data_IF_527583052876
#
_entry.id   IF_527583052876
#
_cell.length_a   1.000
_cell.length_b   1.000
_cell.length_c   1.000
_cell.angle_alpha   90.00
_cell.angle_beta   90.00
_cell.angle_gamma   90.00
#
_symmetry.space_group_name_H-M   'P 1'
#
loop_
_entity.id
_entity.type
_entity.pdbx_description
1 polymer ?
#
# COMPACT_ATOMS: atom_id res chain seq x y z
N UNK A 1 28.49 21.54 13.73
CA UNK A 1 27.82 20.62 14.46
C UNK A 1 27.13 19.80 13.64
N UNK A 2 27.46 18.24 13.73
CA UNK A 2 26.62 16.94 13.42
C UNK A 2 25.22 17.27 13.72
N UNK A 3 23.60 17.66 13.13
CA UNK A 3 22.29 17.69 13.46
C UNK A 3 21.88 15.83 13.51
N UNK A 4 22.68 15.39 14.77
CA UNK A 4 21.67 14.33 15.59
C UNK A 4 20.27 14.33 15.71
N UNK A 5 19.32 13.60 15.53
CA UNK A 5 18.15 13.58 15.74
C UNK A 5 17.23 14.21 15.69
N UNK A 6 16.84 14.29 13.76
CA UNK A 6 15.74 14.99 13.21
C UNK A 6 14.64 14.02 13.30
N UNK A 7 13.52 14.30 14.00
CA UNK A 7 12.23 13.47 14.08
C UNK A 7 12.17 12.52 12.42
N UNK A 8 12.21 11.37 12.37
CA UNK A 8 11.85 10.94 10.66
C UNK A 8 10.86 9.97 11.14
N UNK A 9 9.29 9.90 9.96
CA UNK A 9 8.58 8.75 10.05
C UNK A 9 8.67 8.42 8.14
N UNK A 10 8.38 7.14 8.65
CA UNK A 10 8.14 6.49 7.42
C UNK A 10 6.22 6.11 7.26
N UNK A 11 5.43 5.83 6.46
CA UNK A 11 4.48 5.58 5.94
C UNK A 11 4.20 4.48 5.04
N UNK A 12 4.14 3.48 6.02
CA UNK A 12 4.11 1.97 4.58
C UNK A 12 3.01 2.31 4.17
N UNK A 13 2.54 1.32 3.28
CA UNK A 13 1.37 1.36 2.93
C UNK A 13 1.40 0.19 1.49
N UNK A 14 0.27 -0.75 1.63
CA UNK A 14 -0.05 -1.73 0.33
C UNK A 14 -0.68 -1.06 -0.51
N UNK A 15 -0.08 -1.68 -1.55
CA UNK A 15 -0.97 -0.93 -2.90
C UNK A 15 -1.96 -1.64 -3.19
N UNK A 16 -3.70 -1.04 -3.72
CA UNK A 16 -4.88 -1.96 -3.45
C UNK A 16 -4.73 -2.94 -2.66
N UNK A 17 -4.49 -2.75 -1.34
CA UNK A 17 -4.46 -4.27 -0.81
C UNK A 17 -5.31 -5.50 -0.74
N UNK A 18 -6.69 -5.15 -0.64
CA UNK A 18 -7.63 -6.18 -0.90
C UNK A 18 -7.34 -6.91 -2.36
N UNK A 19 -7.57 -6.42 -3.32
CA UNK A 19 -6.83 -6.96 -4.63
C UNK A 19 -5.74 -7.58 -4.77
N UNK A 20 -4.44 -6.87 -4.63
CA UNK A 20 -3.15 -7.71 -4.34
C UNK A 20 -3.24 -9.08 -2.98
N UNK A 21 -4.26 -9.10 -2.41
CA UNK A 21 -4.49 -9.98 -1.47
C UNK A 21 -4.64 -11.24 -2.62
N UNK A 22 -5.87 -10.54 -3.47
CA UNK A 22 -6.19 -11.62 -4.38
C UNK A 22 -5.49 -12.75 -5.59
N UNK A 23 -4.76 -11.28 -5.62
CA UNK A 23 -3.09 -11.75 -6.77
C UNK A 23 -2.15 -12.40 -5.92
N UNK A 24 -2.03 -12.95 -4.62
CA UNK A 24 -0.69 -13.46 -4.25
C UNK A 24 -1.74 -14.70 -4.06
N UNK A 25 -2.94 -15.39 -3.91
CA UNK A 25 -3.24 -16.91 -4.30
C UNK A 25 -3.59 -17.17 -5.51
N UNK A 26 -4.47 -16.39 -6.69
CA UNK A 26 -4.30 -16.13 -7.72
C UNK A 26 -2.89 -15.32 -8.62
N UNK A 27 -2.04 -16.50 -9.15
CA UNK A 27 -1.24 -15.56 -9.83
C UNK A 27 -1.85 -15.35 -11.38
N UNK A 28 -2.59 -15.80 -11.87
CA UNK A 28 -3.68 -15.28 -13.23
C UNK A 28 -4.30 -13.87 -12.65
N UNK A 29 -4.23 -13.44 -11.91
CA UNK A 29 -5.06 -11.91 -11.45
C UNK A 29 -4.33 -11.16 -12.24
N UNK A 30 -2.93 -11.67 -12.52
CA UNK A 30 -1.93 -10.41 -12.38
C UNK A 30 -2.26 -9.57 -13.90
N UNK A 31 -2.19 -8.75 -13.81
CA UNK A 31 -2.09 -7.19 -14.81
C UNK A 31 -3.77 -7.26 -15.06
N UNK A 32 -4.77 -8.19 -14.10
CA UNK A 32 -6.36 -8.19 -14.34
C UNK A 32 -7.16 -6.96 -14.04
N UNK A 33 -8.13 -6.43 -14.41
CA UNK A 33 -9.31 -5.88 -13.37
C UNK A 33 -9.57 -6.21 -12.62
N UNK A 34 -9.39 -5.97 -11.32
CA UNK A 34 -9.40 -6.34 -9.85
C UNK A 34 -10.59 -5.36 -9.57
N UNK A 35 -11.50 -6.43 -8.87
CA UNK A 35 -12.46 -5.42 -7.87
C UNK A 35 -13.26 -6.05 -7.06
N UNK A 36 -12.32 -5.75 -5.65
CA UNK A 36 -13.73 -6.32 -4.13
C UNK A 36 -14.65 -5.88 -4.13
N UNK A 37 -15.98 -6.03 -3.19
CA UNK A 37 -17.23 -5.71 -2.78
C UNK A 37 -17.39 -6.01 -1.76
N UNK A 38 -17.85 -4.76 -0.95
CA UNK A 38 -18.06 -5.01 0.76
C UNK A 38 -18.94 -6.63 0.81
N UNK A 39 -19.29 -7.19 1.74
CA UNK A 39 -20.35 -7.26 2.76
C UNK A 39 -21.52 -7.84 1.44
N UNK A 40 -22.32 -8.86 1.35
CA UNK A 40 -23.38 -8.65 0.99
C UNK A 40 -23.14 -8.23 -0.57
N UNK A 41 -22.04 -8.06 -1.02
CA UNK A 41 -21.92 -7.87 -2.42
C UNK A 41 -22.23 -5.78 -3.13
N UNK A 42 -22.83 -5.39 -1.79
CA UNK A 42 -23.03 -3.54 -2.05
C UNK A 42 -22.41 -2.79 -2.76
N UNK A 43 -21.16 -2.77 -2.07
CA UNK A 43 -20.43 -1.53 -3.02
C UNK A 43 -18.95 -1.82 -3.46
N UNK A 44 -18.38 -0.93 -4.12
CA UNK A 44 -17.19 -1.41 -4.36
C UNK A 44 -16.12 -0.78 -3.05
N UNK A 45 -15.43 -1.71 -2.66
CA UNK A 45 -14.62 -1.11 -1.76
C UNK A 45 -13.10 -1.61 -1.99
N UNK A 46 -12.15 -2.15 -3.03
CA UNK A 46 -11.06 -2.06 -3.27
C UNK A 46 -10.94 -2.32 -5.01
N UNK A 47 -10.00 -1.96 -5.58
CA UNK A 47 -9.76 -1.82 -7.09
C UNK A 47 -8.69 -1.76 -7.14
N UNK A 48 -7.73 -2.37 -7.94
CA UNK A 48 -6.32 -2.75 -9.01
C UNK A 48 -6.55 -1.44 -9.62
N UNK A 49 -5.16 -0.97 -10.39
CA UNK A 49 -4.70 -0.11 -10.62
C UNK A 49 -5.49 -0.35 -12.54
N UNK A 50 -5.75 -1.18 -13.00
CA UNK A 50 -6.31 -1.59 -14.08
C UNK A 50 -8.22 -1.70 -14.26
N UNK A 51 -8.57 -1.61 -13.36
CA UNK A 51 -10.01 -1.58 -12.66
C UNK A 51 -10.17 -0.10 -12.40
N UNK A 52 -9.28 1.07 -11.98
CA UNK A 52 -9.24 2.48 -11.71
C UNK A 52 -9.13 2.85 -13.29
N UNK A 53 -8.31 2.82 -14.30
CA UNK A 53 -8.37 2.87 -15.49
C UNK A 53 -9.69 2.81 -15.99
N UNK A 54 -10.35 1.98 -15.86
CA UNK A 54 -11.51 1.49 -16.49
C UNK A 54 -12.71 2.44 -15.94
N UNK A 55 -12.33 3.44 -14.79
CA UNK A 55 -13.53 4.60 -14.34
C UNK A 55 -14.33 3.94 -13.80
N UNK A 56 -13.90 2.75 -12.68
CA UNK A 56 -14.71 2.58 -11.52
C UNK A 56 -14.35 3.00 -10.54
N UNK A 57 -15.40 3.98 -9.95
CA UNK A 57 -14.93 4.38 -8.58
C UNK A 57 -15.34 3.88 -7.54
N UNK A 58 -13.95 4.32 -6.25
CA UNK A 58 -14.35 3.74 -5.07
C UNK A 58 -15.87 3.90 -4.36
N UNK A 59 -16.51 3.03 -3.61
CA UNK A 59 -17.77 3.32 -3.07
C UNK A 59 -19.22 2.98 -3.99
N UNK A 60 -18.96 3.11 -5.37
CA UNK A 60 -20.21 3.26 -6.09
C UNK A 60 -20.97 1.69 -5.62
N UNK A 61 -22.17 1.48 -5.88
CA UNK A 61 -22.70 0.35 -5.43
C UNK A 61 -22.53 -0.36 -6.62
N UNK A 62 -22.69 -1.73 -6.52
CA UNK A 62 -22.18 -2.94 -7.75
C UNK A 62 -23.44 -2.93 -8.33
N UNK A 63 -24.49 -2.40 -8.22
CA UNK A 63 -25.41 -2.61 -9.01
C UNK A 63 -25.44 -1.62 -10.43
N UNK A 64 -24.49 -0.64 -10.15
CA UNK A 64 -25.40 0.41 -10.74
C UNK A 64 -23.76 0.59 -11.53
N UNK A 65 -22.93 0.11 -11.91
CA UNK A 65 -21.48 -0.53 -12.87
C UNK A 65 -21.33 -2.28 -13.20
N UNK A 66 -22.26 -2.92 -12.55
CA UNK A 66 -21.96 -4.39 -12.89
C UNK A 66 -22.15 -4.48 -14.67
N UNK A 67 -23.25 -3.68 -15.11
CA UNK A 67 -23.06 -3.74 -16.91
C UNK A 67 -21.43 -3.49 -16.98
N UNK A 68 -20.98 -2.50 -16.99
CA UNK A 68 -19.87 -1.74 -17.47
C UNK A 68 -18.70 -2.62 -16.89
N UNK A 69 -18.67 -3.29 -15.94
CA UNK A 69 -17.70 -4.39 -14.99
C UNK A 69 -18.01 -5.93 -15.96
N UNK A 70 -18.55 -6.21 -16.50
CA UNK A 70 -19.14 -7.70 -17.21
C UNK A 70 -18.82 -7.25 -18.54
N UNK A 71 -18.90 -6.10 -18.97
CA UNK A 71 -18.53 -5.78 -20.52
C UNK A 71 -17.23 -5.43 -20.82
N UNK A 72 -16.33 -5.46 -20.09
CA UNK A 72 -14.75 -5.25 -19.76
C UNK A 72 -14.19 -6.46 -19.25
N UNK A 73 -14.98 -7.76 -18.71
CA UNK A 73 -14.20 -8.37 -17.98
C UNK A 73 -13.65 -8.33 -17.01
N UNK A 74 -13.96 -7.58 -15.81
CA UNK A 74 -13.59 -7.02 -14.93
C UNK A 74 -13.45 -8.25 -13.56
N UNK A 75 -13.09 -8.98 -12.86
CA UNK A 75 -12.88 -9.83 -12.10
C UNK A 75 -13.72 -9.39 -10.79
N UNK A 76 -14.62 -9.68 -10.46
CA UNK A 76 -15.02 -9.24 -9.54
C UNK A 76 -14.98 -10.13 -8.26
N UNK A 77 -14.96 -9.88 -6.95
CA UNK A 77 -14.56 -10.64 -5.85
C UNK A 77 -14.92 -10.00 -4.73
N UNK A 78 -16.38 -10.80 -4.04
CA UNK A 78 -16.52 -10.89 -2.29
C UNK A 78 -15.40 -10.40 -1.70
N UNK A 79 -15.80 -9.69 -0.33
CA UNK A 79 -14.95 -9.78 0.69
C UNK A 79 -14.69 -10.98 1.19
N UNK A 80 -13.28 -11.09 1.29
CA UNK A 80 -12.80 -12.36 2.39
C UNK A 80 -11.72 -11.62 3.39
N UNK A 81 -12.55 -11.33 4.24
CA UNK A 81 -12.00 -9.90 5.89
C UNK A 81 -11.16 -10.96 6.62
N UNK A 82 -11.41 -12.43 6.36
CA UNK A 82 -10.04 -13.60 7.02
C UNK A 82 -8.91 -13.52 6.85
N UNK A 83 -8.84 -13.35 5.19
CA UNK A 83 -7.79 -13.27 4.16
C UNK A 83 -7.50 -12.23 3.88
N UNK A 84 -7.88 -11.20 4.27
CA UNK A 84 -7.27 -10.21 4.21
C UNK A 84 -6.72 -9.68 5.66
N UNK A 85 -7.20 -10.03 6.95
CA UNK A 85 -6.83 -10.13 8.26
C UNK A 85 -5.26 -10.51 8.36
N UNK A 86 -4.88 -11.84 7.75
CA UNK A 86 -4.04 -12.63 7.88
C UNK A 86 -3.07 -12.55 7.03
N UNK A 87 -3.32 -12.12 5.48
CA UNK A 87 -2.29 -10.98 5.15
C UNK A 87 -1.76 -9.51 5.90
N UNK A 88 -2.30 -8.96 6.25
CA UNK A 88 -2.16 -7.41 6.97
C UNK A 88 -1.17 -8.03 7.79
N UNK A 89 -1.40 -9.24 8.45
CA UNK A 89 -0.64 -9.59 9.85
C UNK A 89 1.00 -9.74 9.92
N UNK A 90 0.66 -10.73 8.22
CA UNK A 90 2.14 -10.76 7.68
C UNK A 90 2.93 -10.06 7.16
N UNK A 91 2.01 -8.65 6.91
CA UNK A 91 3.09 -7.57 6.13
C UNK A 91 3.15 -6.69 7.56
N UNK A 92 2.26 -6.73 8.71
CA UNK A 92 2.52 -5.88 9.37
C UNK A 92 3.98 -6.32 10.32
N UNK A 93 4.18 -7.61 10.84
CA UNK A 93 5.26 -8.42 11.08
C UNK A 93 5.97 -7.98 10.83
N UNK A 94 6.58 -8.23 9.38
CA UNK A 94 8.12 -8.04 8.32
C UNK A 94 8.01 -6.13 8.54
N UNK A 95 7.34 -5.63 8.57
CA UNK A 95 7.19 -3.97 9.12
C UNK A 95 8.02 -3.62 10.54
N UNK A 96 7.04 -4.37 11.37
CA UNK A 96 7.44 -3.72 12.39
C UNK A 96 9.07 -4.86 12.91
N UNK A 97 9.58 -5.09 11.99
CA UNK A 97 11.57 -5.86 11.99
C UNK A 97 12.38 -4.72 11.55
N UNK A 98 11.98 -3.32 10.77
CA UNK A 98 12.37 -2.24 10.18
C UNK A 98 12.80 -0.91 10.75
N UNK A 99 11.50 -0.90 12.05
CA UNK A 99 12.18 -0.18 13.16
C UNK A 99 11.83 -0.61 14.80
N UNK A 100 12.19 0.30 16.02
CA UNK A 100 12.15 -0.28 16.73
C UNK A 100 10.83 0.19 17.23
N UNK A 101 10.00 1.39 16.54
CA UNK A 101 8.76 1.74 17.21
C UNK A 101 8.07 1.21 15.68
N UNK A 102 6.45 1.03 15.62
CA UNK A 102 5.62 0.74 15.05
C UNK A 102 4.06 1.11 14.97
N UNK A 103 3.81 1.91 14.43
CA UNK A 103 2.51 2.08 14.65
C UNK A 103 1.17 1.23 13.49
N UNK A 104 0.71 0.78 14.14
CA UNK A 104 -0.45 0.11 12.81
C UNK A 104 -1.56 1.12 12.99
N UNK A 105 -1.83 1.64 11.70
CA UNK A 105 -2.93 2.66 11.46
C UNK A 105 -4.04 1.81 10.61
N UNK A 106 -3.87 0.99 10.05
CA UNK A 106 -4.60 0.05 9.00
C UNK A 106 -4.77 -0.93 8.97
N UNK A 107 -5.61 -1.56 8.36
CA UNK A 107 -4.89 -3.11 7.46
C UNK A 107 -4.05 -3.02 6.86
N UNK A 108 -3.83 -1.80 5.57
CA UNK A 108 -2.65 -2.07 5.20
C UNK A 108 -1.63 -0.70 5.51
N UNK A 109 -2.13 -0.15 6.27
CA UNK A 109 -0.97 0.84 6.16
C UNK A 109 -0.11 0.73 7.99
N UNK A 110 0.97 1.34 8.09
CA UNK A 110 1.50 1.67 9.04
C UNK A 110 3.07 2.53 9.37
N UNK A 111 2.67 3.33 10.03
CA UNK A 111 4.04 4.16 10.76
C UNK A 111 5.03 3.44 11.41
N UNK A 112 5.97 4.10 10.72
CA UNK A 112 7.48 3.68 11.69
C UNK A 112 8.40 5.23 11.94
N UNK A 113 8.59 4.91 13.43
CA UNK A 113 9.69 6.14 14.01
C UNK A 113 11.10 5.38 13.42
N UNK A 114 11.76 6.65 12.58
CA UNK A 114 13.06 6.37 12.04
C UNK A 114 14.17 6.78 12.78
N UNK A 115 13.65 7.77 14.06
CA UNK A 115 14.60 8.23 14.59
C UNK A 115 15.89 7.52 15.32
N UNK A 116 16.96 8.21 15.17
CA UNK A 116 18.11 7.66 15.87
C UNK A 116 18.67 6.66 14.88
N UNK A 117 17.81 6.41 13.64
CA UNK A 117 18.40 5.21 12.82
C UNK A 117 20.02 5.79 12.20
N UNK A 118 21.10 5.17 12.79
CA UNK A 118 22.25 5.60 11.88
C UNK A 118 22.49 5.29 10.82
N UNK A 119 21.61 4.91 9.63
CA UNK A 119 21.77 4.14 8.43
C UNK A 119 21.21 5.11 7.06
N UNK A 120 21.42 4.76 5.56
CA UNK A 120 20.38 5.17 4.70
C UNK A 120 19.00 5.11 4.54
N UNK A 121 18.30 6.05 5.48
CA UNK A 121 16.19 5.59 5.07
C UNK A 121 16.32 4.99 3.79
N UNK A 122 16.85 5.75 2.86
CA UNK A 122 16.15 5.20 1.85
C UNK A 122 16.56 3.92 1.19
N UNK A 123 18.12 3.10 0.95
CA UNK A 123 18.25 2.11 1.04
C UNK A 123 17.18 0.84 2.26
N UNK A 124 17.19 1.57 2.94
CA UNK A 124 16.65 0.84 4.34
C UNK A 124 15.31 0.61 4.24
N UNK A 125 14.66 1.32 3.57
CA UNK A 125 13.10 1.48 3.08
C UNK A 125 12.88 0.67 2.01
N UNK A 126 13.68 0.96 1.29
CA UNK A 126 13.77 0.02 -0.58
C UNK A 126 14.02 -1.53 0.17
N UNK A 127 15.13 -1.77 1.35
CA UNK A 127 14.97 -3.20 1.33
C UNK A 127 13.83 -3.52 2.15
N UNK A 128 13.36 -3.00 3.09
CA UNK A 128 12.19 -3.63 3.26
C UNK A 128 10.61 -3.72 2.89
N UNK A 129 10.56 -2.65 1.36
CA UNK A 129 9.68 -3.02 0.20
C UNK A 129 9.77 -4.19 -0.47
N UNK A 130 11.35 -3.94 -0.96
CA UNK A 130 11.39 -5.81 -1.48
C UNK A 130 11.47 -7.10 -0.72
N UNK A 131 11.54 -6.92 0.76
CA UNK A 131 11.34 -7.81 2.00
C UNK A 131 10.12 -8.06 1.75
N UNK A 132 8.97 -7.24 1.95
CA UNK A 132 7.60 -7.25 2.24
C UNK A 132 6.90 -7.75 0.67
N UNK A 133 7.38 -7.31 -0.55
CA UNK A 133 6.99 -7.96 -2.17
C UNK A 133 7.77 -9.19 -1.71
N UNK A 134 8.49 -9.70 -1.73
CA UNK A 134 9.14 -11.25 -1.83
C UNK A 134 8.35 -12.51 -0.73
N UNK A 135 8.13 -12.01 0.32
CA UNK A 135 7.95 -13.08 1.62
C UNK A 135 6.11 -12.80 1.17
N UNK A 136 5.87 -11.84 1.23
CA UNK A 136 4.10 -11.90 1.20
C UNK A 136 3.51 -11.70 -0.26
N UNK A 137 4.61 -11.16 -1.44
CA UNK A 137 3.72 -10.94 -2.89
C UNK A 137 2.80 -9.48 -2.35
N UNK A 138 2.40 -8.90 -2.00
CA UNK A 138 1.87 -7.65 -1.03
C UNK A 138 2.73 -6.20 -1.69
N UNK A 139 2.63 -5.82 -2.67
CA UNK A 139 3.48 -4.73 -2.85
C UNK A 139 3.19 -3.62 -2.44
N UNK A 140 4.15 -2.66 -1.73
CA UNK A 140 3.96 -1.16 -0.85
C UNK A 140 4.14 -0.26 -1.08
N UNK A 141 4.49 0.87 -1.05
CA UNK A 141 4.63 2.07 -1.37
C UNK A 141 5.19 2.83 0.07
N UNK A 142 6.37 3.47 0.18
CA UNK A 142 6.54 4.06 1.42
C UNK A 142 7.25 5.17 0.79
N UNK A 143 6.22 6.14 1.72
CA UNK A 143 6.94 7.78 2.53
C UNK A 143 7.64 8.14 3.49
N UNK A 144 8.46 8.88 3.17
CA UNK A 144 9.33 9.34 4.34
C UNK A 144 9.53 10.84 4.68
N UNK A 145 9.42 11.13 5.93
CA UNK A 145 9.47 12.75 6.01
C UNK A 145 9.04 13.32 7.54
N UNK A 146 9.90 14.22 8.34
CA UNK A 146 9.40 15.00 9.33
C UNK A 146 8.46 14.75 10.48
N UNK A 147 7.37 14.63 9.65
CA UNK A 147 6.52 14.71 10.91
C UNK A 147 4.97 13.34 9.68
N UNK A 148 4.48 12.60 10.55
CA UNK A 148 3.51 11.48 9.80
C UNK A 148 2.74 11.95 8.42
N UNK A 149 2.37 13.34 8.45
CA UNK A 149 1.79 14.30 7.61
C UNK A 149 2.91 14.20 6.47
N UNK A 150 3.57 14.90 6.50
CA UNK A 150 4.93 14.47 5.07
C UNK A 150 5.31 13.22 4.69
N UNK A 151 5.43 12.17 5.56
CA UNK A 151 5.26 10.83 5.17
C UNK A 151 4.60 10.44 4.50
N UNK A 152 2.88 10.85 5.02
CA UNK A 152 1.92 10.68 4.08
C UNK A 152 2.04 11.06 2.50
N UNK A 153 2.30 12.15 2.93
CA UNK A 153 2.57 12.84 1.61
C UNK A 153 2.91 12.57 0.63
N UNK A 154 4.41 12.22 1.07
CA UNK A 154 5.72 11.43 0.60
C UNK A 154 5.29 9.79 -0.38
N UNK A 155 4.64 9.37 0.68
CA UNK A 155 3.73 8.16 0.03
C UNK A 155 2.65 7.85 -1.32
N UNK A 156 2.10 9.10 -1.29
CA UNK A 156 1.04 9.44 -2.28
C UNK A 156 2.00 10.18 -3.52
N UNK A 157 3.19 10.83 -3.64
CA UNK A 157 3.77 11.17 -4.27
C UNK A 157 4.71 9.89 -5.14
N UNK A 158 4.88 8.66 -4.00
CA UNK A 158 5.71 7.61 -4.32
C UNK A 158 5.11 6.99 -5.26
N UNK A 159 3.70 7.05 -4.96
CA UNK A 159 2.66 6.36 -6.09
C UNK A 159 2.81 6.42 -7.23
N UNK A 160 2.91 8.10 -7.41
CA UNK A 160 2.27 8.52 -8.48
C UNK A 160 3.51 8.81 -9.44
N UNK A 161 4.77 8.48 -9.22
CA UNK A 161 5.59 8.90 -9.93
C UNK A 161 6.72 7.62 -9.80
N UNK A 162 7.12 6.69 -11.27
CA UNK A 162 7.51 5.51 -10.83
C UNK A 162 9.19 5.93 -10.99
N UNK A 163 9.57 6.73 -10.89
CA UNK A 163 11.27 7.31 -10.66
C UNK A 163 11.61 7.17 -9.68
N UNK A 164 10.77 7.18 -8.27
CA UNK A 164 11.22 6.60 -7.01
C UNK A 164 11.37 5.05 -6.29
N UNK A 165 10.70 4.67 -7.22
CA UNK A 165 10.55 2.81 -7.31
C UNK A 165 10.01 2.50 -5.98
N UNK A 166 8.67 3.49 -5.61
CA UNK A 166 7.70 3.50 -4.38
C UNK A 166 8.70 3.20 -3.08
N UNK A 167 9.31 4.24 -3.06
CA UNK A 167 10.07 4.76 -1.89
C UNK A 167 10.50 6.23 -1.71
N UNK A 168 9.90 6.94 -1.22
CA UNK A 168 10.37 8.48 -1.61
C UNK A 168 10.65 9.49 -0.08
N UNK A 169 11.71 10.05 0.40
CA UNK A 169 11.88 10.76 1.02
C UNK A 169 11.79 12.66 0.91
N UNK A 170 10.85 12.91 1.14
CA UNK A 170 9.98 14.89 0.79
C UNK A 170 10.77 15.62 1.31
N UNK A 171 11.75 15.03 2.38
CA UNK A 171 12.78 16.00 2.89
C UNK A 171 14.03 16.42 1.96
N UNK A 172 14.33 15.45 1.53
CA UNK A 172 15.23 15.60 0.52
C UNK A 172 15.09 16.66 -1.00
N UNK A 173 13.80 17.46 -1.36
CA UNK A 173 13.47 18.19 -1.68
C UNK A 173 13.77 19.50 -1.12
N UNK A 174 14.67 20.52 -2.14
CA UNK A 174 14.54 21.87 -1.57
C UNK A 174 13.51 22.78 -1.22
N UNK A 175 13.64 23.62 -0.18
CA UNK A 175 12.75 23.91 0.25
C UNK A 175 12.37 25.22 -0.44
#
# INVERSE_FOLDING_TARGET
MPKFNQQKFALVDCNNFYASCERVFDPKLERQPIVVLSNNDGCVIARSNEAKALGIKMGVPYYQVKDLMINKSVVIKSSNYPLYGDMSSRVMSIVGEYAPVQEVYSIDESFLDLSGLMMNLNTHMQALKNQVKSWTGVPVCIGIGHTKVRAKLANRIAKIYPGFNGVFDIDTLPD
#
